data_IF_424903269288
#
_entry.id   IF_424903269288
#
_cell.length_a   1.000
_cell.length_b   1.000
_cell.length_c   1.000
_cell.angle_alpha   90.00
_cell.angle_beta   90.00
_cell.angle_gamma   90.00
#
_symmetry.space_group_name_H-M   'P 1'
#
loop_
_entity.id
_entity.type
_entity.pdbx_description
1 polymer ?
#
# COMPACT_ATOMS: atom_id res chain seq x y z
N UNK A 1 -1.80 25.53 11.66
CA UNK A 1 -2.33 24.54 10.41
C UNK A 1 -1.68 23.02 10.25
N UNK A 2 -1.71 23.07 11.16
CA UNK A 2 -1.01 21.47 11.84
C UNK A 2 -1.80 20.55 12.98
N UNK A 3 -2.98 20.83 12.94
CA UNK A 3 -3.59 20.18 14.51
C UNK A 3 -4.95 19.54 13.85
N UNK A 4 -4.93 19.15 12.08
CA UNK A 4 -6.34 18.25 11.73
C UNK A 4 -6.55 17.32 10.70
N UNK A 5 -5.01 16.65 10.46
CA UNK A 5 -4.96 15.73 9.82
C UNK A 5 -5.00 14.18 10.65
N UNK A 6 -4.23 14.76 12.41
CA UNK A 6 -4.17 14.04 13.38
C UNK A 6 -5.14 12.80 13.95
N UNK A 7 -6.93 13.32 14.28
CA UNK A 7 -7.57 12.96 14.79
C UNK A 7 -8.36 12.22 14.51
N UNK A 8 -8.52 11.03 13.56
CA UNK A 8 -9.32 9.52 13.34
C UNK A 8 -8.63 8.82 14.15
N UNK A 9 -7.74 8.04 14.01
CA UNK A 9 -7.04 7.04 14.47
C UNK A 9 -6.74 7.45 16.57
N UNK A 10 -6.88 8.54 16.51
CA UNK A 10 -6.22 9.24 17.80
C UNK A 10 -7.35 9.46 18.57
N UNK A 11 -8.79 10.29 18.09
CA UNK A 11 -10.30 10.09 18.71
C UNK A 11 -10.43 9.02 18.75
N UNK A 12 -10.36 8.28 17.57
CA UNK A 12 -10.64 6.83 18.04
C UNK A 12 -10.39 6.07 19.32
N UNK A 13 -8.99 6.03 19.03
CA UNK A 13 -8.13 5.67 20.50
C UNK A 13 -8.38 6.48 22.06
N UNK A 14 -8.39 7.90 21.83
CA UNK A 14 -9.13 8.71 22.71
C UNK A 14 -10.36 8.48 22.99
N UNK A 15 -11.33 8.25 22.63
CA UNK A 15 -12.58 8.20 22.86
C UNK A 15 -12.92 6.78 23.36
N UNK A 16 -12.37 5.77 23.04
CA UNK A 16 -12.44 4.49 23.69
C UNK A 16 -11.15 4.57 24.98
N UNK A 17 -10.69 5.05 25.17
CA UNK A 17 -10.14 5.51 26.16
C UNK A 17 -10.93 6.29 27.22
N UNK A 18 -11.54 7.51 26.84
CA UNK A 18 -12.41 7.99 27.65
C UNK A 18 -13.70 7.51 28.18
N UNK A 19 -14.02 6.55 27.09
CA UNK A 19 -15.59 5.33 27.51
C UNK A 19 -14.91 3.95 28.55
N UNK A 20 -13.64 3.97 28.68
CA UNK A 20 -13.21 3.23 29.77
C UNK A 20 -13.35 1.74 28.76
N UNK A 21 -13.17 1.61 27.96
CA UNK A 21 -13.29 0.22 26.76
C UNK A 21 -14.47 -0.10 26.05
N UNK A 22 -15.48 0.67 26.40
CA UNK A 22 -16.86 0.24 25.91
C UNK A 22 -16.86 0.88 24.60
N UNK A 23 -17.19 -0.36 23.66
CA UNK A 23 -17.59 -0.54 22.32
C UNK A 23 -17.47 0.49 21.38
N UNK A 24 -16.81 0.36 20.13
CA UNK A 24 -15.90 0.80 18.92
C UNK A 24 -16.91 1.77 17.85
N UNK A 25 -18.50 1.35 18.11
CA UNK A 25 -19.56 1.64 17.30
C UNK A 25 -20.00 2.62 17.78
N UNK A 26 -19.97 3.61 18.80
CA UNK A 26 -20.24 4.55 19.47
C UNK A 26 -19.17 5.70 19.35
N UNK A 27 -18.10 5.36 18.73
CA UNK A 27 -16.50 6.52 18.32
C UNK A 27 -16.86 6.76 17.02
N UNK A 28 -18.13 6.02 16.13
CA UNK A 28 -17.84 6.69 14.73
C UNK A 28 -16.98 8.06 13.90
N UNK A 29 -15.86 8.25 13.59
CA UNK A 29 -15.58 9.42 13.35
C UNK A 29 -15.70 9.41 12.05
N UNK A 30 -16.11 10.39 10.83
CA UNK A 30 -16.17 10.66 9.61
C UNK A 30 -14.57 10.63 8.95
N UNK A 31 -14.52 9.46 7.97
CA UNK A 31 -13.26 9.49 7.37
C UNK A 31 -12.48 10.99 6.80
N UNK A 32 -13.47 10.94 5.86
CA UNK A 32 -13.63 11.56 4.32
C UNK A 32 -12.90 12.42 4.74
N UNK A 33 -12.88 13.68 6.12
CA UNK A 33 -12.14 14.74 5.99
C UNK A 33 -10.25 14.52 6.43
N UNK A 34 -10.04 13.54 6.81
CA UNK A 34 -8.77 13.04 6.75
C UNK A 34 -8.49 12.58 5.60
N UNK A 35 -9.05 12.11 4.76
CA UNK A 35 -8.77 11.18 3.46
C UNK A 35 -8.62 12.44 2.11
N UNK A 36 -8.92 13.05 2.31
CA UNK A 36 -9.36 14.75 1.69
C UNK A 36 -8.49 15.74 2.18
N UNK A 37 -7.71 15.75 3.32
CA UNK A 37 -6.79 16.13 3.91
C UNK A 37 -5.04 15.84 3.34
N UNK A 38 -5.05 14.71 3.47
CA UNK A 38 -3.80 13.72 2.64
C UNK A 38 -4.31 14.07 1.04
N UNK A 39 -5.33 14.22 0.36
CA UNK A 39 -5.40 14.12 -0.91
C UNK A 39 -4.76 15.66 -1.25
N UNK A 40 -5.15 16.74 -0.23
CA UNK A 40 -4.33 18.11 -0.27
C UNK A 40 -2.80 18.48 -0.60
N UNK A 41 -2.15 17.24 0.65
CA UNK A 41 -0.84 17.09 1.28
C UNK A 41 -0.30 16.63 0.16
N UNK A 42 -1.20 15.83 -0.98
CA UNK A 42 -0.35 15.20 -2.16
C UNK A 42 -0.65 15.84 -3.59
N UNK A 43 -1.34 16.59 -3.15
CA UNK A 43 -1.81 17.64 -4.40
C UNK A 43 -0.55 18.93 -4.58
N UNK A 44 0.01 19.07 -3.03
CA UNK A 44 1.06 20.27 -3.18
C UNK A 44 2.06 19.28 -3.39
N UNK A 45 2.28 18.01 -2.87
CA UNK A 45 3.63 17.23 -2.82
C UNK A 45 4.16 16.71 -4.96
N UNK A 46 3.06 16.54 -5.27
CA UNK A 46 3.12 15.78 -6.39
C UNK A 46 3.55 16.98 -7.93
N UNK A 47 3.21 18.35 -7.17
CA UNK A 47 3.95 19.28 -8.47
C UNK A 47 5.78 19.52 -8.33
N UNK A 48 6.19 19.38 -7.14
CA UNK A 48 7.31 19.06 -6.87
C UNK A 48 8.10 17.59 -8.27
N UNK A 49 8.78 18.26 -9.23
CA UNK A 49 8.47 17.90 -10.38
C UNK A 49 10.34 16.58 -10.53
N UNK A 50 11.34 16.78 -9.42
CA UNK A 50 12.74 15.98 -9.54
C UNK A 50 12.84 14.73 -8.32
N UNK A 51 12.55 14.09 -8.65
CA UNK A 51 12.94 13.11 -7.99
C UNK A 51 14.34 12.87 -6.88
N UNK A 52 15.50 13.63 -7.63
CA UNK A 52 16.32 14.43 -6.43
C UNK A 52 16.06 14.98 -6.06
N UNK A 53 15.15 15.77 -5.42
CA UNK A 53 14.61 16.45 -4.06
C UNK A 53 13.69 15.93 -3.50
N UNK A 54 13.95 14.83 -3.66
CA UNK A 54 12.30 13.58 -3.21
C UNK A 54 13.24 12.65 -1.87
N UNK A 55 14.65 12.57 -2.53
CA UNK A 55 15.85 11.46 -1.58
C UNK A 55 15.21 11.39 -0.37
N UNK A 56 14.85 12.60 0.48
CA UNK A 56 14.92 12.99 1.80
C UNK A 56 13.51 12.17 2.14
N UNK A 57 12.36 12.27 0.91
CA UNK A 57 10.94 12.21 1.56
C UNK A 57 11.07 10.46 1.13
N UNK A 58 11.90 9.44 0.48
CA UNK A 58 12.03 8.74 0.62
C UNK A 58 13.08 8.27 1.94
N UNK A 59 13.95 8.80 2.23
CA UNK A 59 14.70 8.18 3.22
C UNK A 59 13.65 8.48 4.79
N UNK A 60 12.95 9.76 4.70
CA UNK A 60 11.84 9.87 6.06
C UNK A 60 10.66 9.03 5.87
N UNK A 61 10.25 7.57 4.39
CA UNK A 61 9.35 7.54 4.60
C UNK A 61 9.86 5.86 4.70
N UNK A 62 11.01 5.55 4.78
CA UNK A 62 11.66 4.40 5.00
C UNK A 62 11.40 4.08 6.17
N UNK A 63 12.17 5.34 7.18
CA UNK A 63 12.28 5.26 8.58
C UNK A 63 11.38 5.57 9.18
N UNK A 64 10.04 5.60 8.72
CA UNK A 64 8.74 5.69 9.20
C UNK A 64 8.51 4.39 9.07
N UNK A 65 8.52 4.06 7.46
CA UNK A 65 8.08 2.53 7.64
C UNK A 65 8.69 1.49 8.62
N UNK A 66 9.57 1.20 9.12
CA UNK A 66 10.21 0.65 10.03
C UNK A 66 9.58 1.14 11.66
N UNK A 67 9.62 2.33 11.82
CA UNK A 67 9.13 2.86 13.36
C UNK A 67 7.83 1.83 13.60
N UNK A 68 6.63 2.25 12.34
CA UNK A 68 5.17 1.67 12.43
C UNK A 68 5.10 0.46 12.83
N UNK A 69 6.19 -0.51 11.64
CA UNK A 69 6.06 -1.73 11.68
C UNK A 69 7.19 -2.90 13.09
N UNK A 70 8.05 -1.99 13.86
CA UNK A 70 8.07 -2.45 15.16
C UNK A 70 7.24 -2.13 15.82
N UNK A 71 6.73 -0.85 16.11
CA UNK A 71 6.06 -0.55 16.85
C UNK A 71 4.81 -1.69 17.29
N UNK A 72 4.54 -1.80 16.13
CA UNK A 72 2.94 -2.61 15.50
C UNK A 72 3.45 -3.86 16.13
N UNK A 73 3.95 -4.33 15.92
CA UNK A 73 5.04 -6.14 15.64
C UNK A 73 5.07 -6.05 17.52
N UNK A 74 5.67 -4.43 18.24
CA UNK A 74 6.08 -5.33 19.54
C UNK A 74 5.07 -5.29 20.49
N UNK A 75 4.06 -4.15 20.17
CA UNK A 75 2.54 -4.28 20.87
C UNK A 75 1.97 -5.34 20.42
N UNK A 76 2.07 -6.05 19.60
CA UNK A 76 1.32 -7.66 19.45
C UNK A 76 1.82 -8.71 20.44
N UNK A 77 3.42 -8.24 20.20
CA UNK A 77 3.92 -9.17 20.90
C UNK A 77 3.87 -9.32 22.65
N UNK A 78 3.77 -8.41 23.20
CA UNK A 78 3.42 -7.55 24.29
C UNK A 78 1.90 -7.54 24.78
N UNK A 79 1.00 -7.77 24.30
CA UNK A 79 -0.54 -7.88 23.95
C UNK A 79 -0.72 -10.11 23.67
N UNK A 80 -0.03 -10.23 23.21
CA UNK A 80 -0.12 -11.70 23.41
C UNK A 80 0.83 -12.35 24.21
N UNK A 81 2.00 -12.04 25.04
CA UNK A 81 2.64 -12.24 26.40
C UNK A 81 1.37 -11.91 27.31
N UNK A 82 0.98 -10.83 27.27
CA UNK A 82 -0.22 -10.64 28.39
C UNK A 82 -1.57 -11.35 28.43
N UNK A 83 -1.87 -12.05 27.44
CA UNK A 83 -2.90 -12.69 27.36
C UNK A 83 -2.65 -13.97 27.86
N UNK A 84 -1.71 -15.18 27.63
CA UNK A 84 -1.08 -16.10 28.10
C UNK A 84 -1.98 -16.93 27.49
N UNK A 85 -2.24 -17.12 26.54
CA UNK A 85 -2.77 -18.08 25.60
C UNK A 85 -3.10 -17.76 23.96
N UNK A 86 -2.74 -18.43 23.29
CA UNK A 86 -3.32 -18.23 21.81
C UNK A 86 -4.66 -18.39 21.60
N UNK A 87 -5.45 -17.41 21.09
CA UNK A 87 -6.18 -16.91 20.59
C UNK A 87 -6.99 -17.48 19.25
N UNK A 88 -5.56 -17.50 18.47
CA UNK A 88 -5.97 -17.83 16.86
C UNK A 88 -6.35 -19.56 16.94
N UNK A 89 -6.73 -19.93 15.93
CA UNK A 89 -7.10 -21.41 15.81
C UNK A 89 -6.37 -21.59 14.36
N UNK A 90 -6.26 -23.61 14.24
CA UNK A 90 -4.96 -23.67 13.09
C UNK A 90 -5.87 -23.54 11.74
N UNK A 91 -7.28 -23.75 12.00
CA UNK A 91 -8.53 -23.78 10.96
C UNK A 91 -8.73 -21.95 10.40
N UNK A 92 -8.05 -21.35 11.02
CA UNK A 92 -8.58 -19.82 10.56
C UNK A 92 -9.96 -19.24 11.30
N UNK A 93 -10.65 -18.26 10.94
CA UNK A 93 -11.57 -17.77 11.84
C UNK A 93 -12.68 -18.62 11.73
N UNK A 94 -13.24 -19.30 13.23
CA UNK A 94 -14.81 -20.19 13.45
C UNK A 94 -15.73 -19.72 12.29
N UNK A 95 -16.20 -20.56 11.94
CA UNK A 95 -17.88 -20.68 11.38
C UNK A 95 -18.03 -20.40 12.86
N UNK A 96 -19.32 -19.17 12.54
CA UNK A 96 -20.63 -19.27 13.99
C UNK A 96 -21.63 -17.98 13.29
N UNK A 97 -22.19 -17.29 14.22
CA UNK A 97 -22.87 -16.58 13.66
C UNK A 97 -22.66 -15.37 12.57
N UNK A 98 -21.28 -14.91 12.63
CA UNK A 98 -20.90 -14.08 12.04
C UNK A 98 -20.40 -14.62 10.72
N UNK A 99 -19.73 -15.44 10.64
CA UNK A 99 -18.79 -16.22 9.26
C UNK A 99 -19.58 -17.45 9.20
N UNK A 100 -20.37 -17.26 7.49
CA UNK A 100 -20.78 -18.35 6.92
C UNK A 100 -19.88 -19.37 6.54
N UNK A 101 -19.97 -20.85 6.08
CA UNK A 101 -18.59 -21.44 5.44
C UNK A 101 -17.90 -20.72 4.21
N UNK A 102 -19.46 -20.32 3.36
CA UNK A 102 -18.89 -19.62 2.24
C UNK A 102 -18.11 -18.62 2.05
N UNK A 103 -18.55 -17.86 3.11
CA UNK A 103 -17.44 -16.52 3.73
C UNK A 103 -16.00 -16.78 3.87
N UNK A 104 -15.70 -17.65 4.92
CA UNK A 104 -14.52 -18.21 5.21
C UNK A 104 -13.99 -18.53 4.15
N UNK A 105 -14.31 -19.11 2.61
CA UNK A 105 -13.56 -19.48 1.70
C UNK A 105 -13.31 -18.22 0.94
N UNK A 106 -14.08 -17.12 0.66
CA UNK A 106 -13.71 -15.73 0.56
C UNK A 106 -13.16 -15.21 1.14
N UNK A 107 -12.87 -15.20 2.39
CA UNK A 107 -11.99 -14.15 3.30
C UNK A 107 -10.57 -15.09 2.76
N UNK A 108 -10.34 -16.36 2.93
CA UNK A 108 -8.80 -17.21 2.42
C UNK A 108 -8.58 -16.80 1.03
N UNK A 109 -9.62 -16.61 -0.24
CA UNK A 109 -9.11 -16.08 -1.57
C UNK A 109 -8.59 -15.01 -1.78
N UNK A 110 -9.54 -13.57 -0.83
CA UNK A 110 -9.20 -12.31 -0.57
C UNK A 110 -7.60 -12.31 -0.06
N UNK A 111 -6.99 -13.12 1.20
CA UNK A 111 -6.12 -13.13 1.70
C UNK A 111 -5.06 -14.30 1.00
N UNK A 112 -5.28 -14.48 -0.42
CA UNK A 112 -4.22 -14.87 -1.13
C UNK A 112 -4.09 -14.07 -2.38
N UNK A 113 -5.03 -12.75 -2.13
CA UNK A 113 -4.89 -11.36 -3.21
C UNK A 113 -3.87 -10.72 -2.30
N UNK A 114 -4.19 -10.38 -0.98
CA UNK A 114 -3.43 -9.45 -0.05
C UNK A 114 -2.28 -9.74 -0.18
N UNK A 115 -1.35 -11.38 0.28
CA UNK A 115 0.19 -11.78 -0.18
C UNK A 115 0.71 -11.52 -1.29
N UNK A 116 -0.69 -11.66 -2.48
CA UNK A 116 0.02 -11.60 -3.43
C UNK A 116 0.91 -9.75 -3.84
N UNK A 117 -0.13 -9.29 -3.33
CA UNK A 117 -0.08 -7.48 -3.53
C UNK A 117 0.96 -7.47 -2.69
N UNK A 118 0.99 -8.00 -1.41
CA UNK A 118 2.06 -7.33 -0.73
C UNK A 118 3.95 -7.97 -1.18
N UNK A 119 3.67 -8.86 -2.00
CA UNK A 119 4.95 -9.67 -3.05
C UNK A 119 5.29 -9.01 -4.29
N UNK A 120 3.76 -7.97 -4.90
CA UNK A 120 4.24 -7.37 -6.05
C UNK A 120 4.74 -6.34 -6.79
N UNK A 121 5.98 -6.90 -6.29
CA UNK A 121 7.04 -5.78 -6.56
C UNK A 121 7.82 -6.19 -7.74
N UNK A 122 8.26 -5.46 -9.14
CA UNK A 122 8.66 -5.55 -10.48
C UNK A 122 10.20 -5.09 -10.14
N UNK A 123 11.46 -6.12 -10.37
CA UNK A 123 12.42 -5.59 -10.29
C UNK A 123 12.48 -5.82 -11.78
N UNK A 124 12.61 -5.10 -12.81
CA UNK A 124 13.20 -4.95 -13.82
C UNK A 124 14.15 -3.40 -13.95
N UNK A 125 15.43 -3.58 -13.62
CA UNK A 125 16.32 -2.93 -13.74
C UNK A 125 16.96 -3.43 -15.03
N UNK A 126 16.35 -3.84 -16.46
CA UNK A 126 17.01 -4.26 -17.10
C UNK A 126 18.46 -3.51 -18.31
N UNK A 127 18.47 -2.36 -17.54
CA UNK A 127 19.32 -1.62 -18.24
C UNK A 127 20.58 -1.06 -17.06
N UNK A 128 20.51 -1.68 -15.64
CA UNK A 128 21.46 -1.27 -14.91
C UNK A 128 23.12 -1.72 -15.32
N UNK A 129 24.58 -1.14 -14.55
CA UNK A 129 25.51 -1.79 -14.78
C UNK A 129 26.01 -2.67 -14.06
N UNK A 130 26.83 -3.95 -14.85
CA UNK A 130 27.08 -4.88 -13.87
C UNK A 130 26.73 -5.02 -12.21
N UNK A 131 28.21 -3.82 -11.63
CA UNK A 131 28.20 -3.96 -10.03
C UNK A 131 27.00 -3.55 -9.67
N UNK A 132 25.94 -2.64 -10.29
CA UNK A 132 24.62 -2.12 -9.62
C UNK A 132 23.48 -3.27 -9.37
N UNK A 133 23.56 -4.13 -10.88
CA UNK A 133 22.94 -5.24 -11.00
C UNK A 133 23.42 -6.75 -9.73
N UNK A 134 24.17 -6.66 -8.85
CA UNK A 134 24.93 -7.54 -7.96
C UNK A 134 24.67 -7.04 -7.01
N UNK A 135 24.92 -5.65 -6.46
CA UNK A 135 24.52 -4.99 -5.41
C UNK A 135 23.03 -4.86 -5.34
N UNK A 136 22.21 -4.84 -6.35
CA UNK A 136 20.47 -5.10 -6.33
C UNK A 136 19.72 -6.43 -5.83
N UNK A 137 20.70 -7.67 -6.59
CA UNK A 137 20.13 -8.64 -6.56
C UNK A 137 20.34 -9.12 -4.71
N UNK A 138 21.39 -8.60 -4.26
CA UNK A 138 21.91 -9.32 -2.91
C UNK A 138 20.86 -8.61 -1.81
N UNK A 139 20.51 -7.09 -2.29
CA UNK A 139 19.70 -6.12 -1.35
C UNK A 139 18.05 -6.95 -1.45
N UNK A 140 17.87 -7.23 -2.97
CA UNK A 140 16.93 -7.38 -3.42
C UNK A 140 16.67 -9.20 -2.53
N UNK A 141 17.32 -9.97 -2.35
CA UNK A 141 17.32 -11.18 -1.80
C UNK A 141 16.96 -10.96 -0.15
N UNK A 142 18.18 -10.06 0.34
CA UNK A 142 18.04 -9.25 2.04
C UNK A 142 16.60 -8.72 2.46
N UNK A 143 16.07 -7.97 1.26
CA UNK A 143 14.79 -7.13 1.19
C UNK A 143 13.66 -8.51 1.39
N UNK A 144 13.76 -9.03 0.53
CA UNK A 144 12.45 -10.34 0.81
C UNK A 144 12.63 -11.44 1.67
N UNK A 145 13.95 -11.63 2.56
CA UNK A 145 13.79 -12.62 3.53
C UNK A 145 13.61 -11.33 4.68
N UNK A 146 13.65 -10.38 4.87
CA UNK A 146 13.47 -9.74 6.05
C UNK A 146 11.96 -9.59 6.34
N UNK A 147 11.65 -8.67 4.91
CA UNK A 147 9.91 -8.40 4.56
C UNK A 147 8.77 -9.78 5.00
N UNK A 148 9.70 -10.98 4.41
CA UNK A 148 8.58 -12.17 4.66
C UNK A 148 9.06 -12.78 6.44
N UNK A 149 9.90 -12.35 6.84
CA UNK A 149 10.20 -12.44 8.50
C UNK A 149 8.75 -12.08 9.11
N UNK A 150 9.21 -10.40 8.74
CA UNK A 150 8.35 -9.19 9.40
C UNK A 150 6.90 -9.75 8.84
N UNK A 151 6.54 -9.69 7.97
CA UNK A 151 5.03 -10.31 7.85
C UNK A 151 4.27 -11.46 8.53
N UNK A 152 5.07 -12.77 8.42
CA UNK A 152 4.96 -14.05 9.22
C UNK A 152 4.70 -13.42 11.14
N UNK A 153 5.59 -12.48 10.83
CA UNK A 153 5.67 -11.82 12.31
C UNK A 153 4.38 -11.66 12.98
N UNK A 154 4.44 -9.94 12.30
CA UNK A 154 3.03 -9.57 12.48
C UNK A 154 1.72 -10.60 12.40
N UNK A 155 1.78 -11.26 11.32
CA UNK A 155 0.27 -12.61 11.02
C UNK A 155 0.30 -13.36 12.20
N UNK A 156 1.18 -14.04 12.44
CA UNK A 156 1.21 -14.97 13.43
C UNK A 156 0.48 -14.42 14.89
N UNK A 157 1.83 -13.71 15.47
CA UNK A 157 1.87 -12.81 16.78
C UNK A 157 0.36 -11.81 17.06
N UNK A 158 0.15 -11.25 15.68
CA UNK A 158 -1.70 -10.64 15.50
C UNK A 158 -2.62 -11.49 15.76
N UNK A 159 -2.42 -12.30 14.86
CA UNK A 159 -3.90 -13.73 15.26
C UNK A 159 -3.84 -14.40 16.36
N UNK A 160 -2.43 -14.71 16.74
CA UNK A 160 -2.09 -15.34 18.30
C UNK A 160 -2.57 -14.86 19.40
N UNK A 161 -2.93 -13.07 19.28
CA UNK A 161 -2.79 -11.88 20.28
C UNK A 161 -4.23 -11.73 20.20
N UNK A 162 -5.23 -11.82 18.76
CA UNK A 162 -6.55 -11.26 18.65
C UNK A 162 -7.72 -12.31 18.24
N UNK A 163 -7.00 -13.40 17.62
CA UNK A 163 -7.56 -14.81 16.90
C UNK A 163 -8.60 -13.98 15.98
N UNK A 164 -10.33 -15.04 15.80
CA UNK A 164 -10.90 -14.47 15.18
C UNK A 164 -11.47 -12.78 15.33
N UNK A 165 -11.27 -12.05 15.96
CA UNK A 165 -10.89 -10.58 16.31
C UNK A 165 -9.86 -9.57 15.62
N UNK A 166 -9.01 -10.68 15.09
CA UNK A 166 -8.04 -10.37 14.60
C UNK A 166 -8.57 -8.79 13.22
N UNK A 167 -8.31 -7.51 13.03
CA UNK A 167 -8.64 -6.44 12.44
C UNK A 167 -7.66 -6.55 10.86
N UNK A 168 -8.28 -6.11 9.95
CA UNK A 168 -7.23 -5.93 8.85
C UNK A 168 -6.07 -5.18 9.09
N UNK A 169 -6.20 -3.92 9.62
CA UNK A 169 -5.40 -3.32 9.77
C UNK A 169 -4.99 -3.71 11.52
N UNK A 170 -3.96 -3.96 11.87
CA UNK A 170 -3.90 -4.78 13.37
C UNK A 170 -3.77 -3.42 14.18
N UNK A 171 -2.88 -1.89 13.98
CA UNK A 171 -3.19 -0.99 14.92
C UNK A 171 -4.66 -0.39 15.42
N UNK A 172 -5.07 -0.79 14.87
CA UNK A 172 -6.60 -0.57 15.17
C UNK A 172 -7.28 -1.55 15.94
N UNK A 173 -6.35 -2.80 16.42
CA UNK A 173 -7.25 -3.83 17.12
C UNK A 173 -7.22 -3.06 18.44
N UNK A 174 -8.71 -3.55 19.35
CA UNK A 174 -8.95 -3.22 20.23
C UNK A 174 -8.11 -3.69 21.48
N UNK A 175 -7.49 -3.13 22.51
CA UNK A 175 -6.96 -3.45 23.76
C UNK A 175 -5.24 -3.15 23.46
N UNK A 176 -4.65 -2.92 22.16
CA UNK A 176 -3.13 -2.68 22.03
C UNK A 176 -3.34 -1.37 23.27
N UNK A 177 -1.66 -1.52 24.35
CA UNK A 177 -1.60 -0.77 25.03
C UNK A 177 0.01 -0.21 24.88
N UNK A 178 0.65 0.59 25.47
CA UNK A 178 0.24 2.11 25.79
C UNK A 178 -0.46 2.94 24.33
N UNK A 179 -1.66 3.52 24.47
CA UNK A 179 -2.17 4.65 23.41
C UNK A 179 -0.94 5.09 22.88
N UNK A 180 -0.14 6.29 23.36
CA UNK A 180 0.66 7.35 23.10
C UNK A 180 1.39 6.32 21.77
N UNK A 181 2.46 5.15 22.22
CA UNK A 181 3.08 4.56 21.55
C UNK A 181 2.02 3.93 19.96
N UNK A 182 0.79 3.54 20.44
CA UNK A 182 -0.26 3.67 19.41
C UNK A 182 -0.20 4.87 18.44
N UNK A 183 -0.35 6.21 18.51
CA UNK A 183 -0.43 7.19 17.90
C UNK A 183 0.60 7.52 17.41
N UNK A 184 1.77 7.33 17.58
CA UNK A 184 3.16 7.28 17.06
C UNK A 184 3.46 6.50 16.10
N UNK A 185 2.70 5.20 16.00
CA UNK A 185 2.63 4.10 15.03
C UNK A 185 1.71 5.10 13.71
N UNK A 186 0.62 4.86 14.79
CA UNK A 186 0.03 5.93 13.17
C UNK A 186 0.41 7.04 12.34
N UNK A 187 0.80 8.09 13.13
CA UNK A 187 1.56 9.35 12.55
C UNK A 187 2.38 8.48 11.83
N UNK A 188 3.66 7.85 12.14
CA UNK A 188 4.43 7.12 10.78
C UNK A 188 3.68 6.28 9.69
N UNK A 189 2.45 6.24 9.69
CA UNK A 189 1.89 4.96 8.83
C UNK A 189 1.77 6.09 8.05
N UNK A 190 1.12 7.52 8.41
CA UNK A 190 0.48 8.00 7.81
C UNK A 190 1.92 9.10 6.66
N UNK A 191 2.97 9.59 7.78
CA UNK A 191 4.18 9.59 7.21
C UNK A 191 4.83 8.94 5.88
N UNK A 192 4.57 7.60 6.37
CA UNK A 192 5.01 6.13 4.97
C UNK A 192 4.20 6.87 3.87
N UNK A 193 3.00 6.52 3.97
CA UNK A 193 1.62 6.70 3.00
C UNK A 193 2.21 7.66 1.95
N UNK A 194 2.75 9.30 2.52
CA UNK A 194 2.84 10.27 1.94
C UNK A 194 4.16 10.20 1.23
N UNK A 195 4.93 9.30 1.74
CA UNK A 195 6.81 9.51 0.24
C UNK A 195 6.24 8.41 -0.52
N UNK A 196 5.51 7.23 -0.29
CA UNK A 196 5.34 6.06 -0.57
C UNK A 196 4.44 6.48 -1.60
N UNK A 197 3.38 7.17 -2.11
CA UNK A 197 2.63 7.96 -3.04
C UNK A 197 3.11 8.71 -3.79
N UNK A 198 4.74 9.55 -3.38
CA UNK A 198 5.14 10.05 -4.28
C UNK A 198 6.47 9.90 -5.03
N UNK A 199 6.75 8.13 -4.52
CA UNK A 199 7.37 6.92 -5.28
C UNK A 199 6.44 6.33 -5.93
N UNK A 200 5.52 6.31 -6.05
CA UNK A 200 4.84 5.25 -6.92
C UNK A 200 4.09 6.17 -8.38
N UNK A 201 3.53 7.48 -7.69
CA UNK A 201 3.11 7.98 -8.60
C UNK A 201 3.88 9.14 -9.95
N UNK A 202 5.34 9.17 -9.04
CA UNK A 202 6.13 10.48 -10.07
C UNK A 202 6.51 9.10 -11.30
N UNK A 203 7.03 7.59 -11.08
CA UNK A 203 7.19 7.63 -12.24
C UNK A 203 6.08 7.33 -13.54
N UNK A 204 4.54 7.48 -13.20
CA UNK A 204 3.53 7.65 -13.77
C UNK A 204 3.43 9.21 -14.65
N UNK A 205 3.51 10.32 -13.68
CA UNK A 205 3.20 11.10 -13.79
C UNK A 205 4.13 11.53 -15.25
N UNK A 206 5.61 11.37 -14.84
CA UNK A 206 6.88 11.42 -16.43
C UNK A 206 6.30 10.92 -17.54
N UNK A 207 5.89 9.44 -17.45
CA UNK A 207 5.69 8.74 -18.28
C UNK A 207 4.64 9.55 -19.39
N UNK A 208 3.31 9.79 -18.40
CA UNK A 208 1.99 10.20 -19.10
C UNK A 208 2.54 12.09 -19.65
N UNK A 209 3.43 12.64 -19.18
CA UNK A 209 4.12 13.73 -19.32
C UNK A 209 4.89 13.77 -20.51
N UNK A 210 5.74 12.93 -20.58
CA UNK A 210 6.44 12.48 -21.56
C UNK A 210 6.09 12.24 -22.71
N UNK A 211 5.03 10.99 -22.85
CA UNK A 211 3.74 10.75 -23.64
C UNK A 211 3.17 11.54 -24.58
N UNK A 212 2.64 12.60 -23.35
CA UNK A 212 1.52 14.32 -24.18
C UNK A 212 2.62 15.10 -24.88
N UNK A 213 3.94 15.14 -24.18
CA UNK A 213 5.02 16.04 -25.19
C UNK A 213 5.38 15.52 -26.29
N UNK A 214 5.32 14.25 -26.82
CA UNK A 214 5.63 13.14 -28.22
C UNK A 214 4.46 13.83 -29.08
N UNK A 215 2.97 13.31 -28.45
CA UNK A 215 2.08 13.57 -29.78
C UNK A 215 1.64 15.11 -29.62
N UNK A 216 1.33 15.85 -28.52
CA UNK A 216 1.60 17.38 -29.10
C UNK A 216 2.72 17.76 -29.35
N UNK A 217 4.16 18.08 -29.90
CA UNK A 217 4.89 19.05 -29.96
C UNK A 217 4.63 20.01 -30.04
N UNK A 218 3.44 20.89 -30.77
CA UNK A 218 3.56 22.06 -31.09
C UNK A 218 2.73 23.20 -29.68
N UNK A 219 2.00 21.99 -29.23
CA UNK A 219 1.31 22.49 -28.06
C UNK A 219 1.63 23.38 -26.63
N UNK A 220 1.69 24.68 -26.81
CA UNK A 220 2.54 25.49 -26.27
C UNK A 220 1.35 24.92 -24.10
N UNK A 221 0.41 24.33 -24.43
CA UNK A 221 0.07 24.07 -22.84
C UNK A 221 0.91 22.98 -22.50
N UNK A 222 1.64 22.22 -23.32
CA UNK A 222 1.95 20.87 -23.04
C UNK A 222 3.31 20.86 -22.91
N UNK A 223 4.51 21.31 -23.56
CA UNK A 223 5.84 21.83 -23.85
C UNK A 223 6.22 23.30 -23.50
N UNK A 224 5.41 24.17 -22.95
CA UNK A 224 5.70 25.44 -22.15
C UNK A 224 6.48 25.10 -20.85
N UNK A 225 7.74 25.63 -20.63
CA UNK A 225 8.20 25.63 -19.05
C UNK A 225 8.05 27.08 -19.18
N UNK A 226 7.32 27.31 -18.16
CA UNK A 226 7.63 28.49 -17.69
C UNK A 226 8.61 28.78 -15.91
N UNK A 227 9.53 29.76 -16.05
CA UNK A 227 10.60 29.89 -14.87
C UNK A 227 9.87 30.66 -13.61
N UNK A 228 8.97 30.10 -12.73
CA UNK A 228 8.43 31.17 -11.63
C UNK A 228 9.95 31.38 -10.41
N UNK A 229 9.84 32.65 -10.61
CA UNK A 229 10.71 33.14 -9.10
C UNK A 229 9.98 32.76 -7.91
N UNK A 230 10.68 31.85 -6.80
CA UNK A 230 9.98 31.64 -5.21
C UNK A 230 10.06 32.57 -4.87
N UNK A 231 9.57 33.21 -4.19
CA UNK A 231 8.90 33.85 -2.60
C UNK A 231 10.32 33.69 -1.53
N UNK A 232 11.41 34.34 -1.02
CA UNK A 232 12.28 34.21 -0.35
C UNK A 232 13.44 33.44 -0.58
N UNK A 233 14.22 33.65 -1.67
CA UNK A 233 15.38 33.52 -2.53
C UNK A 233 16.26 34.87 -1.78
N UNK A 234 17.06 34.54 -1.25
CA UNK A 234 18.05 35.38 -0.38
C UNK A 234 19.35 35.51 -1.58
N UNK A 235 19.71 36.86 -1.43
CA UNK A 235 20.98 37.04 -2.54
C UNK A 235 21.57 36.33 -3.17
N UNK A 236 22.19 35.24 -2.56
CA UNK A 236 23.32 34.68 -3.37
C UNK A 236 22.69 33.19 -3.69
N UNK A 237 21.25 32.71 -4.16
CA UNK A 237 20.30 31.42 -4.54
C UNK A 237 19.43 31.94 -5.00
N UNK A 238 19.50 31.71 -6.66
CA UNK A 238 18.19 31.51 -7.49
C UNK A 238 17.79 30.30 -7.63
N UNK A 239 16.75 30.14 -6.91
CA UNK A 239 15.64 28.66 -6.58
C UNK A 239 14.15 29.26 -7.86
N UNK A 240 14.72 29.02 -9.14
CA UNK A 240 13.51 28.79 -10.30
C UNK A 240 12.93 27.55 -10.64
N UNK A 241 11.43 27.70 -9.80
CA UNK A 241 10.50 27.07 -10.30
C UNK A 241 10.55 26.89 -11.66
N UNK A 242 10.39 25.21 -12.41
CA UNK A 242 9.75 25.65 -13.57
C UNK A 242 8.12 24.89 -13.52
N UNK A 243 7.84 25.59 -13.84
CA UNK A 243 6.08 25.93 -13.90
C UNK A 243 5.73 25.26 -15.39
N UNK A 244 4.71 24.32 -15.49
CA UNK A 244 3.93 23.86 -16.85
C UNK A 244 2.49 23.45 -16.84
N UNK A 245 1.82 24.21 -17.32
CA UNK A 245 0.18 23.87 -16.88
C UNK A 245 -0.12 22.57 -17.63
N UNK A 246 0.22 22.05 -18.53
CA UNK A 246 0.12 20.45 -18.78
C UNK A 246 -0.04 19.56 -17.17
N UNK A 247 1.11 19.84 -16.40
CA UNK A 247 1.42 19.18 -15.06
C UNK A 247 0.84 19.35 -13.97
N UNK A 248 0.76 20.65 -14.41
CA UNK A 248 0.10 21.34 -12.90
C UNK A 248 -1.68 20.87 -12.96
N UNK A 249 -2.20 20.76 -13.92
CA UNK A 249 -4.04 20.46 -14.25
C UNK A 249 -3.57 18.70 -14.20
N UNK A 250 -3.32 18.18 -14.92
CA UNK A 250 -3.02 16.30 -15.11
C UNK A 250 -2.58 16.10 -13.65
N UNK A 251 -1.82 16.63 -13.05
CA UNK A 251 -1.22 15.79 -11.65
C UNK A 251 -2.18 15.70 -10.79
N UNK A 252 -2.96 17.65 -10.66
CA UNK A 252 -4.61 17.87 -9.79
C UNK A 252 -5.31 16.75 -10.53
N UNK A 253 -5.77 16.63 -11.31
CA UNK A 253 -6.85 15.50 -11.58
C UNK A 253 -6.72 14.17 -10.94
N UNK A 254 -5.26 14.02 -11.28
CA UNK A 254 -5.07 12.55 -10.49
C UNK A 254 -5.32 12.16 -9.36
N UNK A 255 -4.78 13.43 -8.66
CA UNK A 255 -4.71 13.43 -7.39
C UNK A 255 -6.44 13.51 -6.77
N UNK A 256 -7.09 13.98 -7.65
CA UNK A 256 -8.53 14.32 -7.27
C UNK A 256 -9.07 13.38 -7.42
N UNK A 257 -8.72 12.28 -8.63
CA UNK A 257 -9.81 11.49 -8.61
C UNK A 257 -9.22 10.33 -7.83
N UNK A 258 -8.01 9.94 -7.72
CA UNK A 258 -7.43 9.05 -6.68
C UNK A 258 -8.48 9.15 -5.57
N UNK A 259 -8.52 11.07 -4.72
CA UNK A 259 -8.69 11.10 -3.57
C UNK A 259 -10.62 10.82 -3.36
N UNK A 260 -10.99 11.15 -4.08
CA UNK A 260 -12.30 10.65 -4.53
C UNK A 260 -12.49 8.90 -4.46
N UNK A 261 -12.05 8.62 -4.98
CA UNK A 261 -12.01 6.60 -5.24
C UNK A 261 -11.82 6.55 -3.70
N UNK A 262 -10.71 6.88 -2.92
CA UNK A 262 -10.49 6.63 -1.68
C UNK A 262 -11.57 6.92 -0.69
N UNK A 263 -12.32 7.95 -0.98
CA UNK A 263 -13.48 8.24 -0.20
C UNK A 263 -14.49 7.43 -0.73
N UNK A 264 -14.87 7.05 -1.94
CA UNK A 264 -16.04 6.13 -1.99
C UNK A 264 -15.85 4.77 -1.96
N UNK A 265 -14.40 4.24 -1.59
CA UNK A 265 -13.96 3.04 -1.04
C UNK A 265 -13.14 2.75 -0.06
N UNK A 266 -13.82 2.76 0.79
CA UNK A 266 -12.97 2.69 2.10
C UNK A 266 -12.93 1.12 2.65
N UNK A 267 -12.99 0.75 1.66
CA UNK A 267 -12.41 -1.11 1.83
C UNK A 267 -11.27 -1.66 1.98
N UNK A 268 -9.83 -1.35 2.31
CA UNK A 268 -8.36 -1.13 1.86
C UNK A 268 -8.15 -2.34 1.61
N UNK A 269 -8.73 -4.36 2.45
CA UNK A 269 -8.14 -5.26 1.88
C UNK A 269 -8.68 -5.71 0.31
N UNK A 270 -9.92 -5.62 0.25
CA UNK A 270 -10.99 -5.69 -0.59
C UNK A 270 -10.01 -5.36 -1.55
N UNK A 271 -9.62 -4.36 -1.85
CA UNK A 271 -9.41 -3.76 -2.51
C UNK A 271 -8.10 -3.72 -3.55
N UNK A 272 -7.29 -4.13 -1.88
CA UNK A 272 -5.85 -4.31 -2.11
C UNK A 272 -5.39 -5.88 -2.69
N UNK A 273 -6.67 -6.88 -2.30
CA UNK A 273 -6.77 -7.89 -2.85
C UNK A 273 -7.33 -8.19 -4.15
N UNK A 274 -8.29 -7.31 -4.61
CA UNK A 274 -8.24 -7.32 -5.80
C UNK A 274 -7.07 -7.06 -6.62
N UNK A 275 -6.64 -5.53 -5.94
CA UNK A 275 -5.14 -5.09 -7.13
C UNK A 275 -4.15 -6.04 -7.25
N UNK A 276 -4.08 -7.06 -6.02
CA UNK A 276 -3.06 -7.73 -6.24
C UNK A 276 -2.74 -9.08 -7.06
N UNK A 277 -4.59 -9.23 -7.19
CA UNK A 277 -4.78 -10.17 -7.89
C UNK A 277 -4.45 -10.28 -9.48
N UNK A 278 -5.03 -8.80 -10.03
CA UNK A 278 -5.27 -8.25 -11.53
C UNK A 278 -3.69 -8.03 -11.74
N UNK A 279 -2.41 -7.71 -10.74
CA UNK A 279 -1.38 -7.33 -10.87
C UNK A 279 -0.35 -8.55 -10.89
N UNK A 280 -0.41 -9.56 -10.11
CA UNK A 280 0.44 -10.58 -9.95
C UNK A 280 0.95 -11.41 -10.69
N UNK A 281 -0.32 -11.62 -11.33
CA UNK A 281 -0.03 -13.26 -12.76
C UNK A 281 0.78 -12.46 -13.72
N UNK A 282 -0.35 -11.24 -14.45
CA UNK A 282 0.52 -11.17 -15.70
C UNK A 282 1.88 -10.22 -15.11
N UNK A 283 2.22 -9.59 -14.43
CA UNK A 283 3.12 -8.69 -13.93
C UNK A 283 4.54 -9.52 -13.32
N UNK A 284 4.19 -10.35 -12.37
CA UNK A 284 5.13 -11.03 -11.59
C UNK A 284 5.18 -12.69 -11.73
N UNK A 285 4.49 -12.88 -12.52
CA UNK A 285 4.65 -14.82 -12.57
C UNK A 285 4.56 -14.26 -14.82
N UNK A 286 3.79 -14.12 -15.31
CA UNK A 286 3.89 -14.81 -16.98
C UNK A 286 4.61 -13.16 -17.43
N UNK A 287 4.74 -12.47 -17.87
CA UNK A 287 5.62 -11.92 -18.22
C UNK A 287 6.95 -12.10 -18.03
N UNK A 288 7.61 -12.17 -16.87
CA UNK A 288 8.94 -12.76 -16.28
C UNK A 288 9.20 -14.02 -16.97
N UNK A 289 8.15 -14.77 -16.36
CA UNK A 289 8.51 -16.37 -17.10
C UNK A 289 8.67 -16.58 -18.72
N UNK A 290 7.81 -16.22 -19.41
CA UNK A 290 7.96 -15.74 -20.97
C UNK A 290 9.13 -14.97 -21.49
N UNK A 291 9.51 -14.11 -20.84
CA UNK A 291 10.94 -13.54 -20.63
C UNK A 291 12.19 -14.21 -21.05
N UNK A 292 12.07 -14.89 -19.90
CA UNK A 292 13.18 -16.25 -19.69
C UNK A 292 12.71 -17.21 -20.13
N UNK A 293 12.18 -17.56 -20.82
CA UNK A 293 11.80 -18.91 -21.96
C UNK A 293 12.14 -18.35 -22.91
N UNK A 294 12.01 -16.93 -23.37
CA UNK A 294 12.75 -16.20 -24.55
C UNK A 294 14.01 -16.08 -24.72
N UNK A 295 14.47 -15.74 -23.67
CA UNK A 295 16.00 -15.28 -23.12
C UNK A 295 16.70 -16.04 -23.46
N UNK A 296 16.58 -17.87 -22.67
CA UNK A 296 17.77 -18.90 -22.53
C UNK A 296 16.86 -19.89 -23.54
N UNK A 297 16.12 -19.45 -24.17
CA UNK A 297 15.68 -19.94 -25.98
C UNK A 297 15.77 -21.55 -25.18
N UNK A 298 14.98 -21.75 -23.96
CA UNK A 298 14.15 -23.15 -23.65
C UNK A 298 13.65 -23.77 -24.62
N UNK A 299 14.24 -24.77 -24.81
CA UNK A 299 13.03 -26.22 -25.50
C UNK A 299 12.23 -26.40 -25.17
N UNK A 300 11.24 -26.36 -26.09
CA UNK A 300 9.35 -26.35 -25.71
C UNK A 300 9.68 -28.03 -25.50
N UNK A 301 8.67 -28.25 -24.23
CA UNK A 301 8.26 -29.17 -23.56
C UNK A 301 9.47 -30.25 -23.22
N UNK A 302 10.77 -29.24 -22.25
CA UNK A 302 12.10 -29.62 -22.04
C UNK A 302 11.40 -29.41 -20.10
N UNK A 303 11.80 -30.14 -19.32
CA UNK A 303 11.46 -30.11 -18.31
C UNK A 303 10.96 -28.94 -17.69
N UNK A 304 11.94 -28.29 -18.03
CA UNK A 304 12.44 -26.44 -16.63
C UNK A 304 10.63 -25.42 -17.60
N UNK A 305 10.69 -25.74 -19.17
CA UNK A 305 9.99 -25.06 -19.63
C UNK A 305 8.59 -25.70 -18.93
N UNK A 306 8.07 -27.29 -19.48
CA UNK A 306 6.89 -27.78 -18.45
C UNK A 306 6.85 -27.14 -17.28
N UNK A 307 7.72 -26.94 -16.06
CA UNK A 307 7.73 -26.61 -14.57
C UNK A 307 7.21 -25.05 -14.83
N UNK A 308 7.77 -24.17 -15.49
CA UNK A 308 7.77 -22.82 -15.38
C UNK A 308 6.06 -22.14 -15.93
N UNK A 309 5.79 -23.34 -17.05
CA UNK A 309 4.26 -23.22 -17.65
C UNK A 309 3.39 -23.76 -16.81
N UNK A 310 3.77 -24.31 -15.91
CA UNK A 310 2.49 -25.11 -15.48
C UNK A 310 2.59 -24.09 -13.50
N UNK A 311 3.92 -23.67 -13.25
CA UNK A 311 4.02 -22.55 -12.32
C UNK A 311 3.07 -21.26 -12.95
N UNK A 312 3.18 -20.67 -13.92
CA UNK A 312 2.29 -19.87 -14.33
C UNK A 312 0.87 -20.31 -14.62
N UNK A 313 0.32 -21.08 -15.11
CA UNK A 313 -0.72 -21.48 -14.88
C UNK A 313 -1.48 -21.53 -13.40
N UNK A 314 -0.58 -22.19 -12.75
CA UNK A 314 -1.38 -22.39 -11.40
C UNK A 314 -1.51 -21.09 -10.09
N UNK A 315 -0.05 -19.93 -10.45
CA UNK A 315 -0.46 -18.63 -10.57
C UNK A 315 -1.56 -18.02 -10.85
N UNK A 316 -1.75 -17.93 -11.96
CA UNK A 316 -3.37 -17.82 -12.92
C UNK A 316 -4.42 -18.20 -12.33
N UNK A 317 -4.93 -19.59 -11.95
CA UNK A 317 -5.99 -19.67 -10.92
C UNK A 317 -5.50 -19.51 -9.67
N UNK A 318 -4.62 -19.20 -8.92
CA UNK A 318 -4.67 -18.54 -7.61
C UNK A 318 -5.48 -17.11 -7.99
N UNK A 319 -4.69 -16.11 -8.61
CA UNK A 319 -4.72 -14.72 -9.12
C UNK A 319 -7.12 -14.55 -9.29
N UNK A 320 -7.21 -15.95 -10.26
CA UNK A 320 -8.26 -15.74 -10.41
C UNK A 320 -9.50 -16.36 -9.07
N UNK A 321 -9.36 -16.97 -8.17
CA UNK A 321 -9.42 -16.82 -7.15
C UNK A 321 -9.40 -16.04 -6.08
N UNK A 322 -8.54 -15.67 -5.99
CA UNK A 322 -8.28 -13.80 -5.56
C UNK A 322 -9.00 -12.89 -5.99
N UNK A 323 -9.20 -12.88 -6.95
CA UNK A 323 -9.94 -11.72 -7.51
C UNK A 323 -11.72 -11.88 -7.59
N UNK A 324 -12.33 -13.50 -7.27
CA UNK A 324 -13.55 -13.29 -6.99
C UNK A 324 -13.75 -13.46 -4.88
N UNK A 325 -12.48 -13.89 -4.82
CA UNK A 325 -12.80 -13.61 -3.42
C UNK A 325 -12.79 -12.01 -3.31
N UNK A 326 -12.03 -11.20 -3.45
CA UNK A 326 -11.99 -9.81 -3.31
C UNK A 326 -13.21 -9.51 -3.73
N UNK A 327 -13.46 -9.54 -4.93
CA UNK A 327 -15.03 -8.95 -5.06
C UNK A 327 -16.44 -9.45 -4.53
N UNK A 328 -16.54 -10.06 -3.92
CA UNK A 328 -16.80 -11.09 -2.96
C UNK A 328 -16.97 -9.84 -1.92
N UNK A 329 -15.96 -10.47 -1.29
CA UNK A 329 -15.75 -9.14 0.04
C UNK A 329 -16.18 -7.70 -0.05
N UNK A 330 -16.14 -7.18 -1.22
CA UNK A 330 -16.79 -5.40 -1.74
C UNK A 330 -17.98 -5.56 -1.90
N UNK A 331 -18.44 -6.51 -2.59
CA UNK A 331 -19.70 -6.36 -2.38
C UNK A 331 -20.70 -6.78 -1.09
N UNK A 332 -20.27 -7.78 -0.04
CA UNK A 332 -20.60 -7.93 1.76
C UNK A 332 -20.54 -6.21 1.85
N UNK A 333 -19.15 -6.18 2.00
CA UNK A 333 -19.20 -4.64 2.61
C UNK A 333 -19.43 -3.26 1.89
N UNK A 334 -19.90 -3.67 0.82
CA UNK A 334 -21.02 -2.57 0.10
C UNK A 334 -22.88 -2.91 0.62
N UNK A 335 -23.16 -3.80 0.98
CA UNK A 335 -24.35 -4.49 1.67
C UNK A 335 -24.10 -3.85 2.87
N UNK A 336 -23.38 -3.88 3.41
CA UNK A 336 -23.22 -3.51 5.13
C UNK A 336 -23.28 -2.13 4.81
N UNK A 337 -22.79 -1.82 4.42
CA UNK A 337 -22.76 0.21 4.32
C UNK A 337 -24.34 0.50 3.88
N UNK A 338 -24.75 -0.07 2.94
CA UNK A 338 -26.13 0.58 3.04
C UNK A 338 -27.85 0.26 3.97
N UNK A 339 -26.99 -1.03 4.67
CA UNK A 339 -27.69 -1.07 5.68
C UNK A 339 -27.80 -0.15 6.98
N UNK A 340 -26.69 0.29 6.97
CA UNK A 340 -26.16 1.14 8.28
C UNK A 340 -27.04 2.48 8.30
#
# INVERSE_FOLDING_TARGET
>A
MYKKQWNRAIRQTNCVHRSGGVSSGACSTNASPYIIAFGVAQLILSQIKNFGQLWWLSSVAAAMSFTYSFIGLGLEIAKFASTGRIKGTITGVSIGPTVTPVQKVWRVFQALGNIAFAYSYNMDTVKSPPSELETMKVANRFSVAVTTLFYMLCGCFGYAAFGDSSPGNLLTSTGLKPYWLLDIANVAVVLHLLGAYQVYSQPLFAFVEEKAAKWFPDSRFVNKETKIRLPGSSKDGNYYYNFNMFRLVWRTVFVVVSTVISVLVPFFNDVVGLLGAIGFWPLTVYFPVEMYIAERKLARWSRTWVLLKLLSFGCFVVTLVAAAGSVAGIIDDLKASKGS
#
